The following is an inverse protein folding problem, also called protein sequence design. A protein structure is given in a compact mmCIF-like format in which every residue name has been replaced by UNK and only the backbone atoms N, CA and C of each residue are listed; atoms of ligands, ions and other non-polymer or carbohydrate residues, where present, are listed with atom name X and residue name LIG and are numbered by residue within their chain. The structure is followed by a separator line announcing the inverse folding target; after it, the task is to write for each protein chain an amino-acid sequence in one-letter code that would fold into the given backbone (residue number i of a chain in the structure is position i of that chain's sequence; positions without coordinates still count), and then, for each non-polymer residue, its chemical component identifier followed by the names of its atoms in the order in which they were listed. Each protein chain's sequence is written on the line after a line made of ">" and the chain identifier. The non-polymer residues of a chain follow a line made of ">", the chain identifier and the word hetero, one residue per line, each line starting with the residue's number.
data_IF_675545047550
#
_entry.id   IF_675545047550
#
_cell.length_a   1.000
_cell.length_b   1.000
_cell.length_c   1.000
_cell.angle_alpha   90.00
_cell.angle_beta   90.00
_cell.angle_gamma   90.00
#
_symmetry.space_group_name_H-M   'P 1'
#
loop_
_entity.id
_entity.type
_entity.pdbx_description
1 polymer ?
#
# COMPACT_ATOMS: atom_id res chain seq x y z
N UNK A 1 5.10 22.51 -1.35
CA UNK A 1 5.61 21.78 -0.06
C UNK A 1 6.30 20.14 -1.05
N UNK A 2 7.62 19.96 -1.21
CA UNK A 2 8.53 18.99 -1.79
C UNK A 2 8.26 17.35 -1.03
N UNK A 3 7.43 16.75 -1.45
CA UNK A 3 7.75 15.53 -0.65
C UNK A 3 7.88 14.51 -2.50
N UNK A 4 9.27 13.77 -2.45
CA UNK A 4 10.15 13.35 -3.32
C UNK A 4 10.34 12.10 -2.84
N UNK A 5 10.05 11.81 -1.08
CA UNK A 5 10.37 10.32 -0.53
C UNK A 5 9.52 9.37 -1.21
N UNK A 6 10.00 8.22 -1.20
CA UNK A 6 9.56 6.71 -1.30
C UNK A 6 9.60 5.88 0.14
N UNK A 7 8.24 5.26 0.10
CA UNK A 7 8.50 4.35 0.88
C UNK A 7 9.36 3.24 1.49
N UNK A 8 10.79 3.10 0.72
CA UNK A 8 12.23 2.49 0.75
C UNK A 8 12.75 3.92 1.88
N UNK A 9 12.57 4.81 1.27
CA UNK A 9 12.72 5.92 1.78
C UNK A 9 12.62 5.83 3.70
N UNK A 10 11.84 5.67 3.85
CA UNK A 10 10.98 5.57 5.14
C UNK A 10 11.49 4.30 5.89
N UNK A 11 11.99 2.97 5.56
CA UNK A 11 12.37 1.79 5.49
C UNK A 11 11.43 0.59 5.23
N UNK A 12 10.57 1.13 4.44
CA UNK A 12 9.58 -0.58 3.99
C UNK A 12 10.37 -0.82 2.97
N UNK A 13 10.31 -1.89 3.30
CA UNK A 13 10.92 -3.25 2.57
C UNK A 13 9.67 -4.20 1.65
N UNK A 14 10.41 -5.02 0.38
CA UNK A 14 9.32 -5.28 -0.30
C UNK A 14 8.59 -6.47 0.53
N UNK A 15 9.39 -6.97 1.42
CA UNK A 15 9.51 -8.48 2.38
C UNK A 15 7.83 -8.02 3.11
N UNK A 16 8.07 -6.54 3.47
CA UNK A 16 6.70 -5.76 4.64
C UNK A 16 5.26 -5.62 3.48
N UNK A 17 5.78 -5.96 2.11
CA UNK A 17 4.07 -5.77 1.56
C UNK A 17 3.05 -6.78 1.80
N UNK A 18 3.17 -8.07 1.84
CA UNK A 18 1.86 -8.78 1.93
C UNK A 18 1.44 -8.82 3.20
N UNK A 19 1.91 -8.08 4.47
CA UNK A 19 1.48 -8.03 5.35
C UNK A 19 1.01 -6.63 5.78
N UNK A 20 1.46 -5.47 4.61
CA UNK A 20 1.19 -4.29 4.82
C UNK A 20 -0.68 -4.32 3.95
N UNK A 21 -0.48 -5.15 2.73
CA UNK A 21 -1.38 -5.36 1.74
C UNK A 21 -2.39 -5.75 2.58
N UNK A 22 -2.14 -6.88 3.27
CA UNK A 22 -3.66 -7.60 4.16
C UNK A 22 -4.44 -6.81 5.72
N UNK A 23 -3.80 -5.60 6.22
CA UNK A 23 -3.55 -5.15 7.14
C UNK A 23 -4.74 -3.68 6.42
N UNK A 24 -4.11 -3.58 5.42
CA UNK A 24 -5.19 -1.89 4.34
C UNK A 24 -6.41 -3.16 4.14
N UNK A 25 -6.81 -4.25 3.34
CA UNK A 25 -7.55 -4.84 3.52
C UNK A 25 -8.57 -5.26 4.23
N UNK A 26 -7.82 -5.18 5.60
CA UNK A 26 -9.03 -5.20 6.89
C UNK A 26 -9.73 -3.60 6.53
N UNK A 27 -8.86 -2.81 6.90
CA UNK A 27 -9.03 -1.38 6.98
C UNK A 27 -10.84 -1.35 6.82
N UNK A 28 -11.57 -0.80 7.52
CA UNK A 28 -12.29 0.10 7.22
C UNK A 28 -12.75 0.86 6.39
N UNK A 29 -12.16 1.62 5.55
CA UNK A 29 -12.08 3.27 4.77
C UNK A 29 -12.11 1.99 3.56
N UNK A 30 -11.58 0.92 3.19
CA UNK A 30 -10.79 0.18 2.14
C UNK A 30 -12.56 -0.49 1.49
N UNK A 31 -14.06 -0.29 2.28
CA UNK A 31 -14.49 -0.63 1.77
C UNK A 31 -15.44 0.53 1.38
N UNK A 32 -15.18 1.94 1.43
CA UNK A 32 -15.52 2.48 0.52
C UNK A 32 -14.99 3.29 -0.37
N UNK A 33 -14.14 2.55 -0.97
CA UNK A 33 -12.90 3.02 -2.03
C UNK A 33 -13.60 3.04 -3.00
N UNK A 34 -14.29 4.02 -3.83
CA UNK A 34 -14.77 4.02 -5.18
C UNK A 34 -14.63 2.99 -6.53
N UNK A 35 -13.58 2.27 -6.29
CA UNK A 35 -12.90 1.28 -6.80
C UNK A 35 -12.98 -0.19 -5.80
N UNK A 36 -13.33 -1.39 -6.25
CA UNK A 36 -12.94 -2.17 -5.00
C UNK A 36 -11.65 -2.95 -5.35
N UNK A 37 -10.67 -2.51 -4.79
CA UNK A 37 -9.09 -3.12 -4.82
C UNK A 37 -9.30 -4.77 -4.55
N UNK A 38 -8.46 -5.90 -5.56
CA UNK A 38 -8.08 -6.79 -4.79
C UNK A 38 -6.64 -6.76 -4.12
N UNK A 39 -6.19 -7.99 -3.19
CA UNK A 39 -4.92 -7.87 -2.78
C UNK A 39 -4.17 -7.54 -3.60
N UNK A 40 -4.21 -7.86 -4.57
CA UNK A 40 -3.01 -7.92 -5.62
C UNK A 40 -2.83 -5.96 -6.04
N UNK A 41 -4.50 -5.65 -6.16
CA UNK A 41 -3.84 -4.67 -6.85
C UNK A 41 -3.15 -3.18 -5.62
N UNK A 42 -3.64 -3.68 -4.19
CA UNK A 42 -2.94 -3.04 -3.00
C UNK A 42 -1.63 -3.47 -3.27
N UNK A 43 -0.94 -4.35 -3.27
CA UNK A 43 0.26 -4.53 -3.60
C UNK A 43 1.26 -4.29 -4.64
N UNK A 44 0.62 -4.03 -5.96
CA UNK A 44 1.12 -3.25 -6.64
C UNK A 44 0.99 -1.82 -6.20
N UNK A 45 0.54 -1.25 -5.68
CA UNK A 45 0.52 0.20 -5.34
C UNK A 45 1.83 0.33 -4.29
N UNK A 46 1.40 -0.81 -3.42
CA UNK A 46 3.10 -0.46 -2.71
C UNK A 46 4.26 -0.98 -3.50
N UNK A 47 4.04 -1.66 -4.63
CA UNK A 47 5.40 -1.87 -4.99
C UNK A 47 5.83 -0.14 -5.57
N UNK A 48 4.79 0.04 -6.04
CA UNK A 48 5.07 1.41 -6.95
C UNK A 48 4.99 2.73 -6.18
N UNK A 49 5.52 2.52 -4.75
CA UNK A 49 5.66 3.95 -3.92
C UNK A 49 6.53 3.59 -3.05
N UNK A 50 7.58 2.42 -3.37
CA UNK A 50 9.34 1.90 -3.02
C UNK A 50 9.53 2.68 -4.00
#
# INVERSE_FOLDING_TARGET
>A
IGIDMTLEDLGVGEDDIPELAEASMKDPCIVTNPVRPSIEDVEAIFRRAL
#
